data_IF_117851522823
#
_entry.id   IF_117851522823
#
_cell.length_a   1.000
_cell.length_b   1.000
_cell.length_c   1.000
_cell.angle_alpha   90.00
_cell.angle_beta   90.00
_cell.angle_gamma   90.00
#
_symmetry.space_group_name_H-M   'P 1'
#
loop_
_entity.id
_entity.type
_entity.pdbx_description
1 polymer ?
#
# COMPACT_ATOMS: atom_id res chain seq x y z
N UNK A 1 -20.35 -18.46 -34.53
CA UNK A 1 -19.15 -18.39 -32.94
C UNK A 1 -18.13 -17.25 -33.73
N UNK A 2 -17.69 -16.42 -33.14
CA UNK A 2 -16.79 -15.39 -33.30
C UNK A 2 -16.17 -15.59 -31.91
N UNK A 3 -14.79 -15.48 -32.01
CA UNK A 3 -13.87 -15.42 -30.82
C UNK A 3 -13.67 -14.12 -30.10
N UNK A 4 -13.61 -14.42 -28.78
CA UNK A 4 -13.85 -13.13 -27.65
C UNK A 4 -12.27 -12.89 -28.07
N UNK A 5 -11.84 -11.89 -28.50
CA UNK A 5 -10.33 -11.40 -28.42
C UNK A 5 -10.26 -11.35 -26.50
N UNK A 6 -9.16 -11.65 -25.67
CA UNK A 6 -9.18 -11.42 -24.12
C UNK A 6 -8.53 -10.16 -24.32
N UNK A 7 -8.61 -8.41 -24.32
CA UNK A 7 -8.17 -7.57 -24.39
C UNK A 7 -7.62 -7.46 -22.72
N UNK A 8 -6.39 -8.28 -22.57
CA UNK A 8 -5.39 -7.84 -21.39
C UNK A 8 -4.74 -6.66 -22.16
N UNK A 9 -5.25 -5.65 -21.08
CA UNK A 9 -4.78 -4.23 -21.00
C UNK A 9 -3.69 -4.50 -20.32
N UNK A 10 -2.47 -4.32 -21.13
CA UNK A 10 -1.15 -4.01 -20.08
C UNK A 10 -1.60 -2.65 -19.66
N UNK A 11 -1.52 -2.71 -18.20
CA UNK A 11 -1.11 -1.40 -17.39
C UNK A 11 0.29 -0.64 -18.62
N UNK A 12 -0.10 0.25 -18.55
CA UNK A 12 1.07 1.46 -19.31
C UNK A 12 1.82 1.66 -18.33
N UNK A 13 2.91 0.92 -18.04
CA UNK A 13 3.73 1.51 -17.14
C UNK A 13 4.12 3.31 -17.30
N UNK A 14 4.34 4.05 -16.24
CA UNK A 14 4.33 5.70 -16.69
C UNK A 14 5.49 6.28 -16.18
N UNK A 15 6.57 6.44 -16.68
CA UNK A 15 7.90 7.03 -16.53
C UNK A 15 7.83 8.65 -16.20
N UNK A 16 7.95 9.28 -15.02
CA UNK A 16 7.53 10.19 -14.71
C UNK A 16 9.35 10.74 -13.55
N UNK A 17 10.04 11.89 -14.17
CA UNK A 17 11.33 11.86 -13.75
C UNK A 17 12.35 11.05 -13.27
N UNK A 18 12.51 10.13 -14.62
CA UNK A 18 13.12 9.04 -14.27
C UNK A 18 12.98 7.83 -13.54
N UNK A 19 11.93 8.36 -12.89
CA UNK A 19 10.73 7.18 -11.82
C UNK A 19 9.70 5.99 -12.44
N UNK A 20 9.93 5.16 -12.53
CA UNK A 20 8.65 4.02 -12.63
C UNK A 20 7.38 3.97 -11.73
N UNK A 21 6.47 3.92 -12.75
CA UNK A 21 4.62 4.16 -11.57
C UNK A 21 4.02 3.15 -12.36
N UNK A 22 3.17 2.55 -11.60
CA UNK A 22 2.66 1.09 -11.97
C UNK A 22 1.29 1.55 -12.58
N UNK A 23 0.75 2.52 -12.49
CA UNK A 23 -0.20 3.44 -12.94
C UNK A 23 -0.52 4.64 -12.77
N UNK A 24 -1.10 5.17 -13.39
CA UNK A 24 -2.10 6.99 -13.28
C UNK A 24 -1.87 6.91 -12.11
N UNK A 25 -2.49 6.26 -11.28
CA UNK A 25 -3.39 6.77 -9.50
C UNK A 25 -1.87 7.06 -8.78
N UNK A 26 -1.13 5.97 -9.06
CA UNK A 26 0.10 5.84 -8.31
C UNK A 26 0.76 7.08 -8.78
N UNK A 27 1.25 7.74 -9.77
CA UNK A 27 1.82 8.49 -10.37
C UNK A 27 1.21 10.09 -9.88
N UNK A 28 -0.33 9.68 -10.24
CA UNK A 28 -1.19 10.98 -9.19
C UNK A 28 -0.87 11.01 -7.83
N UNK A 29 -0.53 9.85 -6.74
CA UNK A 29 -0.42 10.24 -5.25
C UNK A 29 0.74 10.92 -5.31
N UNK A 30 2.03 10.38 -6.22
CA UNK A 30 2.97 10.76 -6.31
C UNK A 30 3.37 12.48 -5.85
N UNK A 31 3.00 13.09 -7.29
CA UNK A 31 2.81 14.14 -7.43
C UNK A 31 2.06 15.03 -6.55
N UNK A 32 0.92 14.65 -6.19
CA UNK A 32 0.38 15.35 -5.17
C UNK A 32 0.67 15.95 -3.52
N UNK A 33 0.91 14.45 -3.57
CA UNK A 33 1.24 14.45 -1.72
C UNK A 33 2.74 14.00 -1.34
N UNK A 34 3.52 13.23 -2.62
CA UNK A 34 5.05 12.61 -2.05
C UNK A 34 5.97 13.70 -2.68
N UNK A 35 5.88 14.20 -3.69
CA UNK A 35 6.77 14.68 -4.23
C UNK A 35 7.47 15.58 -3.65
N UNK A 36 6.59 16.94 -3.05
CA UNK A 36 7.06 17.59 -2.29
C UNK A 36 8.73 16.98 -1.08
N UNK A 37 8.41 16.25 -0.65
CA UNK A 37 9.21 15.46 0.70
C UNK A 37 10.09 15.34 -0.05
N UNK A 38 10.73 14.99 -1.21
CA UNK A 38 11.58 14.68 -2.06
C UNK A 38 12.21 13.55 -1.67
N UNK A 39 13.86 13.09 -1.04
CA UNK A 39 14.69 12.32 -1.33
C UNK A 39 13.85 11.10 0.08
N UNK A 40 12.95 11.61 1.13
CA UNK A 40 12.79 11.02 2.18
C UNK A 40 11.45 9.98 1.51
N UNK A 41 11.28 10.20 0.32
CA UNK A 41 9.95 9.27 -0.38
C UNK A 41 10.88 8.40 -1.60
N UNK A 42 11.18 6.91 -0.56
CA UNK A 42 11.40 5.73 -1.99
C UNK A 42 10.25 5.34 -2.20
N UNK A 43 10.66 5.44 -3.86
CA UNK A 43 9.66 5.13 -4.78
C UNK A 43 10.18 3.06 -4.88
N UNK A 44 8.87 2.35 -4.73
CA UNK A 44 8.90 0.92 -4.96
C UNK A 44 10.07 0.21 -4.45
N UNK A 45 10.41 0.55 -3.46
CA UNK A 45 11.73 0.07 -1.90
C UNK A 45 11.38 -1.78 -2.18
N UNK A 46 11.68 -2.59 -1.88
CA UNK A 46 11.83 -4.02 -1.88
C UNK A 46 12.19 -4.54 -0.88
N UNK A 47 10.85 -5.12 0.07
CA UNK A 47 11.54 -5.36 1.63
C UNK A 47 11.13 -6.81 1.88
N UNK A 48 12.33 -7.69 2.54
CA UNK A 48 12.17 -8.61 2.71
C UNK A 48 10.95 -9.15 3.91
N UNK A 49 9.98 -9.61 3.56
CA UNK A 49 8.79 -10.14 4.43
C UNK A 49 9.06 -11.68 4.96
N UNK A 50 9.28 -12.29 4.28
CA UNK A 50 9.97 -14.02 4.75
C UNK A 50 11.39 -14.30 4.33
N UNK A 51 11.89 -14.72 5.55
CA UNK A 51 13.42 -14.63 5.27
C UNK A 51 13.07 -16.36 3.82
N UNK A 52 14.55 -16.56 3.57
CA UNK A 52 14.26 -18.13 3.08
C UNK A 52 14.87 -18.93 4.55
N UNK A 53 14.36 -20.46 4.77
CA UNK A 53 14.44 -20.93 5.59
C UNK A 53 15.47 -22.31 4.97
N UNK A 54 15.78 -23.50 5.80
CA UNK A 54 16.02 -24.73 5.28
C UNK A 54 15.04 -25.78 5.85
N UNK A 55 14.61 -26.76 4.89
CA UNK A 55 13.89 -27.72 5.53
C UNK A 55 14.62 -29.02 5.02
N UNK A 56 15.60 -29.64 6.39
CA UNK A 56 16.42 -30.87 5.75
C UNK A 56 17.28 -30.33 4.70
N UNK A 57 17.42 -31.14 3.46
CA UNK A 57 18.59 -30.91 2.40
C UNK A 57 17.69 -29.98 1.09
N UNK A 58 16.19 -29.62 1.27
CA UNK A 58 15.92 -28.48 0.70
C UNK A 58 15.97 -26.63 1.38
N UNK A 59 15.74 -25.74 0.32
CA UNK A 59 15.91 -24.56 0.36
C UNK A 59 14.52 -23.61 0.30
N UNK A 60 14.03 -23.39 1.65
CA UNK A 60 12.69 -22.27 1.10
C UNK A 60 12.95 -21.09 0.82
N UNK A 61 11.94 -20.59 -0.52
CA UNK A 61 12.11 -19.74 -1.43
C UNK A 61 12.44 -18.32 -0.46
N UNK A 62 13.15 -17.03 0.36
CA UNK A 62 12.53 -15.84 0.92
C UNK A 62 11.42 -15.25 -0.22
N UNK A 63 10.34 -14.57 1.06
CA UNK A 63 9.26 -13.55 0.06
C UNK A 63 10.05 -12.27 0.34
N UNK A 64 9.85 -11.41 -1.14
CA UNK A 64 9.56 -9.88 -0.45
C UNK A 64 8.47 -9.72 -1.15
N UNK A 65 8.12 -7.93 -0.48
CA UNK A 65 7.26 -7.26 -0.82
C UNK A 65 7.58 -6.13 -0.95
N UNK A 66 7.01 -4.99 -2.16
CA UNK A 66 7.30 -3.76 -2.63
C UNK A 66 6.23 -2.83 -2.46
N UNK A 67 6.06 -2.28 -1.46
CA UNK A 67 5.02 -1.05 -2.09
C UNK A 67 5.18 -0.41 -3.04
N UNK A 68 4.00 0.69 -3.11
CA UNK A 68 4.15 1.80 -4.14
C UNK A 68 4.97 2.86 -3.63
N UNK A 69 4.98 3.34 -2.38
CA UNK A 69 6.02 3.94 -1.75
C UNK A 69 6.55 3.82 -0.32
N UNK A 70 7.38 4.43 0.51
CA UNK A 70 7.92 4.46 1.95
C UNK A 70 8.00 5.91 1.88
N UNK A 71 7.73 6.40 2.81
CA UNK A 71 8.28 7.95 3.44
C UNK A 71 9.20 7.40 4.68
N UNK A 72 10.01 8.17 4.60
CA UNK A 72 11.33 8.29 5.92
C UNK A 72 10.74 9.08 6.70
N UNK A 73 10.62 9.16 8.30
CA UNK A 73 11.07 10.17 9.04
C UNK A 73 12.64 10.66 8.67
N UNK A 74 12.94 11.85 9.61
CA UNK A 74 14.33 12.45 9.39
C UNK A 74 15.02 11.60 10.05
N UNK A 75 14.61 10.96 10.86
CA UNK A 75 15.83 9.77 11.38
C UNK A 75 16.28 8.36 10.56
N UNK A 76 15.42 8.69 9.65
CA UNK A 76 15.49 7.37 8.71
C UNK A 76 14.25 6.34 8.80
N UNK A 77 14.11 6.06 10.02
CA UNK A 77 13.32 5.43 10.38
C UNK A 77 12.07 5.25 9.34
N UNK A 78 10.63 4.28 9.38
CA UNK A 78 10.02 4.41 8.69
C UNK A 78 8.67 4.89 9.06
N UNK A 79 8.19 5.96 8.63
CA UNK A 79 7.01 7.07 8.59
C UNK A 79 5.60 6.48 7.97
N UNK A 80 5.55 6.45 6.59
CA UNK A 80 4.64 6.20 6.18
C UNK A 80 4.98 4.79 5.05
N UNK A 81 4.17 3.66 4.71
CA UNK A 81 4.24 2.87 3.82
C UNK A 81 2.76 2.60 3.09
N UNK A 82 2.96 3.47 2.14
CA UNK A 82 1.41 3.61 1.33
C UNK A 82 1.49 2.22 -0.19
N UNK A 83 0.37 1.89 -0.12
CA UNK A 83 -0.19 1.33 -1.05
C UNK A 83 -1.24 1.57 -2.02
N UNK A 84 -1.08 2.09 -2.92
CA UNK A 84 -2.23 3.05 -4.21
C UNK A 84 -3.00 1.96 -4.54
N UNK A 85 -4.74 2.00 -4.71
CA UNK A 85 -5.83 1.07 -4.47
C UNK A 85 -6.35 2.00 -5.51
N UNK A 86 -6.94 1.18 -6.32
CA UNK A 86 -8.23 1.62 -7.37
C UNK A 86 -9.78 2.75 -6.48
N UNK A 87 -9.83 2.29 -5.26
CA UNK A 87 -10.29 3.34 -4.85
C UNK A 87 -10.93 2.51 -3.42
N UNK A 88 -11.26 2.93 -2.51
CA UNK A 88 -11.35 2.68 -1.31
C UNK A 88 -13.39 3.00 -0.74
N UNK A 89 -14.11 1.63 -0.41
CA UNK A 89 -15.44 2.21 -0.09
C UNK A 89 -15.51 1.76 1.27
N UNK A 90 -15.92 3.04 1.96
CA UNK A 90 -16.56 2.90 3.38
C UNK A 90 -18.17 1.95 3.46
N UNK A 91 -17.72 0.94 4.73
CA UNK A 91 -18.93 0.24 5.01
C UNK A 91 -19.19 0.20 6.51
N UNK A 92 -20.09 0.79 6.68
CA UNK A 92 -20.65 0.38 8.53
C UNK A 92 -21.03 -1.08 8.51
N UNK A 93 -20.30 -1.60 9.35
CA UNK A 93 -21.01 -2.95 9.97
C UNK A 93 -21.62 -2.68 11.21
N UNK A 94 -22.57 -3.56 11.20
CA UNK A 94 -23.59 -3.84 12.31
C UNK A 94 -23.61 -3.55 13.60
N UNK A 95 -22.26 -3.39 14.31
CA UNK A 95 -20.84 -3.13 15.30
C UNK A 95 -21.52 -1.38 15.40
N UNK A 96 -22.02 -0.90 14.52
CA UNK A 96 -22.02 0.95 13.92
C UNK A 96 -20.19 1.16 13.67
N UNK A 97 -19.08 0.28 13.92
CA UNK A 97 -17.75 0.63 13.28
C UNK A 97 -18.02 0.92 11.98
N UNK A 98 -17.23 1.44 11.37
CA UNK A 98 -16.89 1.73 10.10
C UNK A 98 -15.78 1.31 9.54
N UNK A 99 -16.08 0.34 8.42
CA UNK A 99 -14.43 -0.46 7.42
C UNK A 99 -14.60 -0.06 6.45
N UNK A 100 -13.27 0.33 6.14
CA UNK A 100 -12.58 0.15 4.31
C UNK A 100 -12.74 -1.39 3.68
N UNK A 101 -13.27 -1.37 2.69
CA UNK A 101 -13.35 -2.28 1.67
C UNK A 101 -12.58 -1.75 0.76
N UNK A 102 -11.59 -2.50 0.24
CA UNK A 102 -10.56 -2.65 -0.82
C UNK A 102 -9.96 -3.52 -1.46
N UNK A 103 -10.65 -3.79 -3.18
CA UNK A 103 -10.71 -4.80 -3.98
C UNK A 103 -8.50 -5.55 -3.78
N UNK A 104 -8.54 -6.42 -3.14
CA UNK A 104 -7.17 -6.80 -3.42
C UNK A 104 -7.14 -8.65 -3.74
N UNK A 105 -6.10 -8.92 -3.98
CA UNK A 105 -6.08 -10.31 -4.02
C UNK A 105 -5.25 -11.10 -3.23
N UNK A 106 -5.79 -12.42 -2.88
CA UNK A 106 -5.34 -12.96 -1.12
C UNK A 106 -3.79 -13.16 -1.43
N UNK A 107 -2.65 -12.66 -2.05
CA UNK A 107 -0.98 -12.75 -2.07
C UNK A 107 -0.46 -11.86 -2.28
N UNK A 108 -1.18 -10.22 -2.42
CA UNK A 108 -1.04 -9.14 -1.82
C UNK A 108 -1.80 -8.88 -0.43
N UNK A 109 -2.99 -9.48 -0.07
CA UNK A 109 -3.24 -9.55 1.54
C UNK A 109 -2.20 -10.19 2.25
N UNK A 110 -1.30 -11.09 1.77
CA UNK A 110 -0.98 -11.76 3.11
C UNK A 110 0.69 -11.19 2.47
N UNK A 111 0.93 -10.64 1.76
CA UNK A 111 2.23 -9.69 1.40
C UNK A 111 2.21 -8.43 2.66
N UNK A 112 1.17 -7.71 2.12
CA UNK A 112 0.82 -6.74 3.29
C UNK A 112 1.12 -7.50 4.89
N UNK A 113 -0.13 -8.78 5.39
CA UNK A 113 -0.10 -9.11 6.48
C UNK A 113 1.86 -9.66 7.10
N UNK A 114 2.53 -10.45 6.29
CA UNK A 114 4.02 -10.72 6.31
C UNK A 114 4.91 -9.22 6.17
N UNK A 115 4.71 -8.14 5.78
CA UNK A 115 4.80 -6.95 6.13
C UNK A 115 4.69 -6.49 7.39
N UNK A 116 3.60 -6.05 7.60
CA UNK A 116 3.35 -5.71 9.18
C UNK A 116 3.86 -6.73 10.12
N UNK A 117 3.35 -7.69 10.32
CA UNK A 117 4.27 -8.96 11.42
C UNK A 117 5.43 -8.90 11.72
N UNK A 118 6.44 -8.46 10.35
CA UNK A 118 8.33 -8.32 10.20
C UNK A 118 8.44 -6.88 11.03
N UNK A 119 7.64 -5.74 10.42
CA UNK A 119 8.36 -4.75 10.57
C UNK A 119 7.45 -3.58 11.54
N UNK A 120 6.36 -4.71 12.44
CA UNK A 120 5.62 -3.60 12.92
C UNK A 120 5.34 -2.19 12.87
N UNK A 121 4.76 -2.21 11.31
CA UNK A 121 4.64 -0.86 11.07
C UNK A 121 3.69 -1.14 10.14
N UNK A 122 2.34 -0.58 9.84
CA UNK A 122 1.26 -0.56 9.02
C UNK A 122 1.36 -0.11 7.44
N UNK A 123 0.71 -1.10 6.44
CA UNK A 123 0.31 -0.74 5.28
C UNK A 123 -0.99 0.01 5.06
N UNK A 124 -0.54 1.40 4.68
CA UNK A 124 -1.45 2.04 4.23
C UNK A 124 -2.08 2.02 2.59
N UNK A 125 -3.35 1.70 3.03
CA UNK A 125 -3.85 1.32 1.70
C UNK A 125 -4.58 3.06 1.35
N UNK A 126 -3.84 3.55 0.42
CA UNK A 126 -4.60 4.40 0.15
C UNK A 126 -4.92 4.54 -1.55
N UNK A 127 -6.44 5.60 -1.69
CA UNK A 127 -7.18 5.89 -3.27
C UNK A 127 -7.09 7.16 -3.03
N UNK A 128 -6.68 7.59 -4.41
CA UNK A 128 -6.29 8.83 -4.76
C UNK A 128 -7.67 9.58 -5.59
N UNK A 129 -8.42 10.77 -5.01
CA UNK A 129 -9.89 11.58 -5.38
C UNK A 129 -9.69 12.40 -5.95
N UNK A 130 -10.32 13.72 -6.27
CA UNK A 130 -10.21 14.91 -6.47
C UNK A 130 -9.29 16.28 -5.97
N UNK A 131 -9.63 16.20 -4.96
CA UNK A 131 -8.94 16.83 -3.66
C UNK A 131 -8.13 15.98 -1.98
N UNK A 132 -8.32 15.03 -2.46
CA UNK A 132 -8.46 14.36 -1.08
C UNK A 132 -7.78 12.87 -1.34
N UNK A 133 -6.92 11.88 -0.28
CA UNK A 133 -6.93 10.55 -0.88
C UNK A 133 -7.41 10.02 0.50
N UNK A 134 -8.59 8.56 0.15
CA UNK A 134 -8.55 7.74 1.22
C UNK A 134 -7.56 6.92 1.90
N UNK A 135 -7.59 6.63 3.13
CA UNK A 135 -6.81 5.85 3.62
C UNK A 135 -7.63 4.69 4.47
N UNK A 136 -7.01 3.61 4.58
CA UNK A 136 -7.83 2.32 5.43
C UNK A 136 -6.18 1.29 5.61
N UNK A 137 -6.37 0.54 6.53
CA UNK A 137 -5.85 -0.76 6.83
C UNK A 137 -6.04 -2.05 7.06
N UNK A 138 -5.73 -3.06 6.94
CA UNK A 138 -6.30 -4.51 7.06
C UNK A 138 -5.53 -5.36 7.52
N UNK A 139 -5.92 -6.33 7.93
CA UNK A 139 -5.24 -7.50 8.67
C UNK A 139 -5.19 -7.18 10.05
N UNK A 140 -6.19 -6.56 10.65
CA UNK A 140 -6.57 -6.41 12.02
C UNK A 140 -7.60 -7.08 12.25
N UNK A 141 -7.85 -7.30 13.55
CA UNK A 141 -9.04 -7.91 14.27
C UNK A 141 -9.64 -7.23 14.74
N UNK A 142 -9.26 -5.60 14.92
CA UNK A 142 -10.63 -5.00 14.95
C UNK A 142 -10.74 -3.92 13.45
N UNK A 143 -11.99 -3.50 12.57
CA UNK A 143 -11.86 -2.62 11.48
C UNK A 143 -10.92 -1.68 11.73
N UNK A 144 -10.35 -1.63 10.96
CA UNK A 144 -9.88 0.14 10.69
C UNK A 144 -10.57 0.82 9.69
N UNK A 145 -11.27 1.98 9.88
CA UNK A 145 -12.01 2.74 9.32
C UNK A 145 -11.74 3.49 7.90
N UNK A 146 -12.40 4.22 7.26
CA UNK A 146 -11.72 4.94 5.82
C UNK A 146 -11.10 6.23 6.69
N UNK A 147 -10.23 6.97 6.76
CA UNK A 147 -9.79 7.91 6.69
C UNK A 147 -9.75 9.17 5.76
N UNK A 148 -10.00 10.36 5.70
CA UNK A 148 -9.69 11.46 4.64
C UNK A 148 -8.87 12.34 4.86
N UNK A 149 -7.80 12.69 4.10
CA UNK A 149 -6.63 13.76 3.82
C UNK A 149 -6.52 14.21 3.04
N UNK A 150 -6.13 15.15 3.47
CA UNK A 150 -5.57 16.03 1.86
C UNK A 150 -4.31 16.30 1.73
N UNK A 151 -3.34 15.72 2.98
CA UNK A 151 -1.83 15.71 2.96
C UNK A 151 -1.21 14.59 3.78
N UNK A 152 -0.33 13.98 3.78
CA UNK A 152 0.52 13.00 4.40
C UNK A 152 0.69 13.71 6.03
N UNK A 153 0.61 14.56 6.15
CA UNK A 153 1.09 15.22 7.59
C UNK A 153 -0.07 14.83 8.94
N UNK A 154 0.38 13.74 9.19
CA UNK A 154 -0.39 12.98 10.05
C UNK A 154 0.41 11.45 9.99
N UNK A 155 0.01 11.40 11.84
CA UNK A 155 0.84 9.80 12.70
C UNK A 155 -0.36 8.46 12.61
N UNK A 156 0.46 7.98 11.68
CA UNK A 156 -0.14 7.00 11.39
C UNK A 156 -0.78 5.51 12.70
N UNK A 157 0.07 5.98 13.91
CA UNK A 157 0.42 5.19 14.83
C UNK A 157 -0.62 5.80 16.32
N UNK A 158 -0.77 7.36 16.28
CA UNK A 158 -1.83 7.68 16.39
C UNK A 158 -3.49 7.33 16.12
N UNK A 159 -3.62 6.89 14.73
CA UNK A 159 -5.04 6.48 14.37
C UNK A 159 -4.99 4.63 14.74
N UNK A 160 -3.75 4.02 14.47
CA UNK A 160 -4.12 2.70 15.39
C UNK A 160 -4.21 2.63 16.72
N UNK A 161 -3.84 3.69 17.73
CA UNK A 161 -3.67 3.71 19.02
C UNK A 161 -2.48 2.92 19.51
N UNK A 162 -1.47 3.07 18.90
CA UNK A 162 -0.60 2.49 19.62
C UNK A 162 -0.03 3.41 20.90
#
# INVERSE_FOLDING_TARGET
>A
MSWMINKYKIAKKITYKGQKYDSEKELKFYQRYLESLGDRVLNHPTYVVRDSYTLGGYKGRKRTYSPDFVVLAPDGTIEHVYDVKAGITEKTLKSGQTSGKVYIDASMKKSVDDFQRKYNHPVELVAVYAHDFRMTIINTTVPVGVYHFTNVDYDVTEIIGE
#
